data_IF_239087055943
#
_entry.id   IF_239087055943
#
_cell.length_a   1.000
_cell.length_b   1.000
_cell.length_c   1.000
_cell.angle_alpha   90.00
_cell.angle_beta   90.00
_cell.angle_gamma   90.00
#
_symmetry.space_group_name_H-M   'P 1'
#
loop_
_entity.id
_entity.type
_entity.pdbx_description
1 polymer ?
#
# COMPACT_ATOMS: atom_id res chain seq x y z
N UNK A 1 -60.35 26.02 23.36
CA UNK A 1 -59.61 25.81 22.03
C UNK A 1 -58.25 25.55 21.98
N UNK A 2 -57.83 24.79 22.14
CA UNK A 2 -56.61 23.54 22.55
C UNK A 2 -55.65 24.12 20.90
N UNK A 3 -54.88 25.19 19.87
CA UNK A 3 -53.87 24.90 19.39
C UNK A 3 -52.57 24.62 20.18
N UNK A 4 -51.42 24.34 19.85
CA UNK A 4 -50.84 23.98 18.97
C UNK A 4 -49.95 22.57 18.96
N UNK A 5 -49.83 21.54 18.22
CA UNK A 5 -49.16 20.81 18.11
C UNK A 5 -47.66 20.83 17.85
N UNK A 6 -46.70 20.17 17.78
CA UNK A 6 -45.94 20.12 16.73
C UNK A 6 -44.54 20.90 17.34
N UNK A 7 -43.96 20.57 18.41
CA UNK A 7 -42.40 20.29 18.37
C UNK A 7 -41.57 18.93 17.40
N UNK A 8 -41.96 19.16 16.35
CA UNK A 8 -41.48 18.49 15.12
C UNK A 8 -39.96 18.44 15.27
N UNK A 9 -39.39 16.97 15.53
CA UNK A 9 -37.97 16.49 15.41
C UNK A 9 -37.43 17.20 13.95
N UNK A 10 -36.19 18.01 14.16
CA UNK A 10 -35.53 18.18 13.22
C UNK A 10 -34.06 18.89 13.89
N UNK A 11 -32.94 17.61 13.72
CA UNK A 11 -31.94 18.27 14.70
C UNK A 11 -30.79 17.28 14.11
N UNK A 12 -31.08 16.17 13.66
CA UNK A 12 -29.92 15.18 13.13
C UNK A 12 -29.52 15.27 11.77
N UNK A 13 -29.33 16.12 10.84
CA UNK A 13 -29.38 16.57 9.80
C UNK A 13 -27.81 17.08 9.66
N UNK A 14 -27.42 17.78 10.40
CA UNK A 14 -26.07 18.59 10.07
C UNK A 14 -25.19 17.87 10.93
N UNK A 15 -25.26 16.76 12.03
CA UNK A 15 -23.81 16.11 12.38
C UNK A 15 -23.62 15.31 11.22
N UNK A 16 -24.46 14.52 10.66
CA UNK A 16 -24.47 13.26 9.69
C UNK A 16 -23.79 14.07 8.51
N UNK A 17 -23.87 15.25 7.79
CA UNK A 17 -23.26 16.06 7.04
C UNK A 17 -21.99 16.79 7.30
N UNK A 18 -21.11 17.24 8.19
CA UNK A 18 -19.90 17.21 8.99
C UNK A 18 -18.70 16.05 8.85
N UNK A 19 -19.83 15.01 9.63
CA UNK A 19 -18.93 13.93 9.53
C UNK A 19 -18.74 13.04 8.21
N UNK A 20 -19.72 13.20 7.42
CA UNK A 20 -19.15 12.23 5.87
C UNK A 20 -18.57 13.38 5.52
N UNK A 21 -18.47 14.60 5.56
CA UNK A 21 -17.25 15.55 4.93
C UNK A 21 -16.12 15.07 5.23
N UNK A 22 -15.42 14.80 7.02
CA UNK A 22 -14.32 14.70 7.68
C UNK A 22 -13.81 13.26 7.38
N UNK A 23 -14.77 12.09 7.01
CA UNK A 23 -14.57 11.05 6.79
C UNK A 23 -13.82 10.83 4.96
N UNK A 24 -14.42 11.36 4.54
CA UNK A 24 -14.19 11.83 3.10
C UNK A 24 -12.73 12.28 2.77
N UNK A 25 -12.21 13.49 3.64
CA UNK A 25 -10.97 13.76 3.67
C UNK A 25 -10.19 13.14 4.35
N UNK A 26 -10.18 12.40 5.34
CA UNK A 26 -9.30 11.23 5.66
C UNK A 26 -9.31 10.01 4.54
N UNK A 27 -10.35 9.91 4.53
CA UNK A 27 -10.14 8.42 2.74
C UNK A 27 -9.59 9.13 1.71
N UNK A 28 -9.16 10.17 1.33
CA UNK A 28 -8.32 10.17 0.15
C UNK A 28 -7.08 10.19 0.70
N UNK A 29 -6.57 10.33 1.71
CA UNK A 29 -4.75 9.91 2.30
C UNK A 29 -4.69 8.65 2.44
N UNK A 30 -5.80 7.71 2.40
CA UNK A 30 -5.05 6.44 3.32
C UNK A 30 -4.84 5.12 1.94
N UNK A 31 -5.66 5.44 1.26
CA UNK A 31 -5.38 4.69 0.10
C UNK A 31 -4.01 4.69 -0.61
N UNK A 32 -3.45 5.82 -1.02
CA UNK A 32 -2.17 6.11 -1.59
C UNK A 32 -0.98 5.88 -0.24
N UNK A 33 -1.53 5.96 0.65
CA UNK A 33 -0.50 5.56 1.77
C UNK A 33 -0.41 4.29 1.69
N UNK A 34 -1.32 3.41 1.82
CA UNK A 34 -1.12 2.08 1.76
C UNK A 34 -0.28 1.39 0.43
N UNK A 35 -0.69 2.09 -0.73
CA UNK A 35 0.01 1.73 -1.82
C UNK A 35 1.72 1.74 -1.92
N UNK A 36 2.01 2.94 -1.26
CA UNK A 36 3.16 3.29 -1.12
C UNK A 36 4.20 2.28 0.23
N UNK A 37 3.15 1.97 0.85
CA UNK A 37 4.00 1.04 1.99
C UNK A 37 3.91 -0.21 1.59
N UNK A 38 3.04 -0.86 0.62
CA UNK A 38 2.84 -2.58 -0.13
C UNK A 38 3.90 -2.20 -0.89
N UNK A 39 4.18 -0.94 -1.91
CA UNK A 39 5.38 -0.86 -2.60
C UNK A 39 6.79 -1.04 -1.93
N UNK A 40 6.88 -0.35 -1.22
CA UNK A 40 8.36 -0.51 0.34
C UNK A 40 8.10 -1.58 0.25
N UNK A 41 7.89 -2.25 0.87
CA UNK A 41 7.63 -3.35 1.63
C UNK A 41 8.44 -4.36 0.78
N UNK A 42 6.90 -5.25 -0.37
CA UNK A 42 7.42 -5.58 -1.44
C UNK A 42 9.20 -4.87 -2.02
N UNK A 43 9.27 -3.94 -2.59
CA UNK A 43 10.49 -3.67 -3.25
C UNK A 43 12.17 -4.05 -1.90
N UNK A 44 11.38 -3.59 -0.95
CA UNK A 44 12.78 -4.09 0.03
C UNK A 44 13.04 -5.60 0.12
N UNK A 45 12.04 -6.32 0.05
CA UNK A 45 12.08 -8.17 0.24
C UNK A 45 12.69 -8.36 -1.00
N UNK A 46 12.09 -7.80 -2.42
CA UNK A 46 12.93 -8.34 -3.31
C UNK A 46 14.20 -7.69 -3.64
N UNK A 47 14.68 -6.58 -2.81
CA UNK A 47 16.25 -6.16 -3.01
C UNK A 47 17.07 -7.11 -1.91
N UNK A 48 16.51 -7.48 -1.01
CA UNK A 48 17.25 -8.36 0.10
C UNK A 48 17.41 -9.66 -0.77
N UNK A 49 16.46 -9.77 -1.37
CA UNK A 49 16.85 -11.39 -2.04
C UNK A 49 17.74 -11.62 -3.85
N UNK A 50 17.40 -10.04 -4.05
CA UNK A 50 18.61 -9.65 -5.14
C UNK A 50 20.24 -9.61 -3.94
N UNK A 51 20.19 -9.04 -3.25
CA UNK A 51 21.70 -9.14 -2.51
C UNK A 51 22.28 -10.23 -2.16
N UNK A 52 21.86 -11.27 -1.83
CA UNK A 52 21.56 -12.71 -0.88
C UNK A 52 22.13 -13.26 -2.49
N UNK A 53 21.09 -13.33 -3.44
CA UNK A 53 21.72 -14.24 -4.89
C UNK A 53 22.95 -13.83 -5.01
N UNK A 54 23.78 -12.22 -5.25
CA UNK A 54 24.78 -11.82 -5.18
C UNK A 54 25.73 -12.18 -4.44
N UNK A 55 25.20 -12.73 -3.56
CA UNK A 55 26.20 -13.32 -2.55
C UNK A 55 26.89 -15.16 -2.75
N UNK A 56 25.81 -15.36 -3.67
CA UNK A 56 25.67 -16.86 -3.79
C UNK A 56 27.21 -17.26 -4.54
N UNK A 57 27.92 -17.91 -3.91
CA UNK A 57 29.21 -18.62 -5.18
C UNK A 57 28.92 -19.21 -6.50
N UNK A 58 29.72 -18.96 -7.30
CA UNK A 58 28.89 -19.16 -8.85
C UNK A 58 28.73 -21.34 -8.86
N UNK A 59 29.24 -22.12 -7.37
CA UNK A 59 29.03 -23.01 -7.49
C UNK A 59 27.08 -23.28 -7.03
N UNK A 60 27.18 -22.74 -6.13
CA UNK A 60 25.59 -22.50 -5.45
C UNK A 60 24.63 -22.40 -6.37
N UNK A 61 24.86 -20.96 -7.20
CA UNK A 61 24.15 -20.93 -8.48
C UNK A 61 24.33 -22.06 -9.43
N UNK A 62 25.14 -22.87 -9.49
CA UNK A 62 25.13 -24.05 -10.54
C UNK A 62 24.17 -25.01 -10.21
N UNK A 63 24.28 -25.46 -8.99
CA UNK A 63 23.25 -25.90 -8.23
C UNK A 63 22.12 -26.20 -8.36
N UNK A 64 21.43 -24.65 -8.38
CA UNK A 64 20.00 -23.78 -8.46
C UNK A 64 19.41 -23.74 -10.05
N UNK A 65 20.59 -24.07 -10.86
CA UNK A 65 20.45 -23.52 -12.49
C UNK A 65 20.02 -22.77 -12.82
N UNK A 66 21.16 -21.65 -11.89
CA UNK A 66 20.81 -20.09 -12.61
C UNK A 66 22.31 -19.22 -12.70
N UNK A 67 22.76 -18.99 -13.94
CA UNK A 67 24.16 -18.33 -14.08
C UNK A 67 24.33 -17.35 -13.55
N UNK A 68 25.58 -16.56 -13.81
CA UNK A 68 26.16 -15.37 -12.62
C UNK A 68 24.95 -13.78 -13.94
N UNK A 69 25.40 -14.48 -15.33
CA UNK A 69 24.90 -13.68 -16.21
C UNK A 69 23.02 -13.31 -15.84
N UNK A 70 22.32 -14.51 -15.37
CA UNK A 70 21.28 -14.04 -14.68
C UNK A 70 20.80 -13.60 -13.65
N UNK A 71 21.63 -13.76 -13.06
CA UNK A 71 21.98 -13.09 -11.27
C UNK A 71 22.27 -11.37 -11.33
N UNK A 72 23.45 -11.11 -12.24
CA UNK A 72 23.55 -9.92 -13.06
C UNK A 72 22.33 -9.20 -13.80
N UNK A 73 21.82 -9.92 -14.40
CA UNK A 73 20.73 -9.37 -15.23
C UNK A 73 18.99 -9.01 -14.65
N UNK A 74 19.19 -9.75 -12.90
CA UNK A 74 18.14 -9.46 -12.02
C UNK A 74 18.40 -8.74 -11.38
N UNK A 75 19.66 -8.35 -11.02
CA UNK A 75 19.93 -7.62 -10.00
C UNK A 75 20.06 -6.03 -10.49
N UNK A 76 20.41 -6.21 -12.01
CA UNK A 76 20.45 -4.98 -13.09
C UNK A 76 18.75 -4.02 -12.73
N UNK A 77 17.75 -5.62 -12.49
CA UNK A 77 16.63 -4.20 -12.71
C UNK A 77 15.91 -3.35 -12.02
N UNK A 78 15.17 -2.16 -12.38
CA UNK A 78 15.02 -1.55 -11.00
C UNK A 78 13.94 -1.95 -10.02
N UNK A 79 14.50 -1.31 -8.66
CA UNK A 79 13.31 -2.31 -7.71
C UNK A 79 11.61 -2.20 -8.00
N UNK A 80 11.27 -1.27 -8.31
CA UNK A 80 10.24 -1.25 -8.80
C UNK A 80 9.41 -1.91 -9.84
N UNK A 81 10.56 -2.46 -10.09
CA UNK A 81 10.26 -3.75 -11.72
C UNK A 81 10.21 -5.25 -11.08
N UNK A 82 9.53 -5.88 -10.99
CA UNK A 82 9.15 -7.53 -11.07
C UNK A 82 9.47 -7.97 -12.10
#
# INVERSE_FOLDING_TARGET
>A
MRTTEATRSSGSSSFTTVFKVIARALSVGIRPVWLVIEAGLNGYERWRQRQALMRLDDHLLKDIGVSRADVDSEVSKPFWRG
#
